data_IF_808431881534
#
_entry.id   IF_808431881534
#
_cell.length_a   1.000
_cell.length_b   1.000
_cell.length_c   1.000
_cell.angle_alpha   90.00
_cell.angle_beta   90.00
_cell.angle_gamma   90.00
#
_symmetry.space_group_name_H-M   'P 1'
#
loop_
_entity.id
_entity.type
_entity.pdbx_description
1 polymer ?
#
# COMPACT_ATOMS: atom_id res chain seq x y z
N UNK A 1 -26.71 -4.69 28.78
CA UNK A 1 -26.38 -6.01 28.27
C UNK A 1 -26.29 -5.49 26.88
N UNK A 2 -24.60 -5.63 26.03
CA UNK A 2 -24.28 -5.24 24.34
C UNK A 2 -25.20 -6.07 23.53
N UNK A 3 -26.49 -5.46 22.60
CA UNK A 3 -27.19 -6.32 21.78
C UNK A 3 -26.49 -7.62 20.72
N UNK A 4 -25.54 -7.29 20.93
CA UNK A 4 -24.50 -7.83 19.43
C UNK A 4 -24.49 -9.49 20.94
N UNK A 5 -24.20 -9.14 21.95
CA UNK A 5 -23.23 -10.14 22.51
C UNK A 5 -24.63 -11.47 22.96
N UNK A 6 -26.10 -11.36 22.45
CA UNK A 6 -27.46 -12.23 22.73
C UNK A 6 -27.78 -12.32 21.96
N UNK A 7 -27.95 -11.29 20.32
CA UNK A 7 -28.47 -11.19 19.56
C UNK A 7 -28.04 -11.92 18.56
N UNK A 8 -26.94 -12.36 18.30
CA UNK A 8 -25.94 -12.78 17.37
C UNK A 8 -25.20 -14.18 17.55
N UNK A 9 -24.67 -14.53 16.78
CA UNK A 9 -23.47 -15.15 16.42
C UNK A 9 -22.30 -15.10 16.25
N UNK A 10 -22.15 -13.99 16.65
CA UNK A 10 -20.60 -13.26 16.35
C UNK A 10 -19.89 -13.45 18.07
N UNK A 11 -20.31 -13.32 19.15
CA UNK A 11 -19.75 -14.12 20.12
C UNK A 11 -18.88 -15.48 19.94
N UNK A 12 -19.88 -16.25 19.43
CA UNK A 12 -19.46 -17.87 18.82
C UNK A 12 -18.16 -17.53 17.88
N UNK A 13 -18.58 -16.97 16.54
CA UNK A 13 -17.33 -16.67 15.89
C UNK A 13 -15.98 -15.95 16.64
N UNK A 14 -16.10 -15.39 17.27
CA UNK A 14 -14.68 -14.51 17.98
C UNK A 14 -13.78 -15.58 19.47
N UNK A 15 -14.74 -16.25 19.71
CA UNK A 15 -14.03 -17.22 20.66
C UNK A 15 -13.52 -18.39 19.81
N UNK A 16 -13.79 -18.56 18.08
CA UNK A 16 -12.92 -19.21 17.84
C UNK A 16 -11.12 -18.52 17.26
N UNK A 17 -11.44 -17.29 17.52
CA UNK A 17 -10.27 -16.94 17.17
C UNK A 17 -8.91 -17.01 17.72
N UNK A 18 -7.60 -18.03 17.07
CA UNK A 18 -6.51 -18.04 17.63
C UNK A 18 -6.30 -19.57 17.88
N UNK A 19 -7.34 -20.14 18.02
CA UNK A 19 -8.14 -21.42 18.02
C UNK A 19 -7.35 -22.61 17.27
N UNK A 20 -6.84 -23.60 17.42
CA UNK A 20 -6.73 -24.75 16.18
C UNK A 20 -7.88 -25.21 15.82
N UNK A 21 -7.65 -25.61 14.43
CA UNK A 21 -8.32 -26.42 13.61
C UNK A 21 -9.38 -27.52 14.37
N UNK A 22 -9.13 -28.21 14.91
CA UNK A 22 -9.43 -29.55 15.66
C UNK A 22 -10.36 -28.95 17.19
N UNK A 23 -9.93 -27.57 17.63
CA UNK A 23 -10.78 -27.02 18.86
C UNK A 23 -12.62 -27.19 18.75
N UNK A 24 -12.90 -27.62 19.73
CA UNK A 24 -14.41 -28.10 19.71
C UNK A 24 -14.90 -26.76 19.43
N UNK A 25 -14.93 -25.56 19.74
CA UNK A 25 -15.78 -24.52 19.07
C UNK A 25 -15.40 -24.31 17.51
N UNK A 26 -14.30 -24.50 16.88
CA UNK A 26 -14.16 -24.84 15.71
C UNK A 26 -15.17 -25.55 15.16
N UNK A 27 -14.74 -26.62 15.29
CA UNK A 27 -15.80 -27.59 15.09
C UNK A 27 -17.06 -27.36 14.96
N UNK A 28 -17.59 -26.76 16.05
CA UNK A 28 -19.10 -26.28 16.20
C UNK A 28 -19.29 -25.36 14.82
N UNK A 29 -18.37 -24.33 14.86
CA UNK A 29 -18.60 -23.56 13.84
C UNK A 29 -18.56 -23.53 12.23
N UNK A 30 -17.94 -24.87 12.15
CA UNK A 30 -17.60 -25.50 11.09
C UNK A 30 -19.39 -26.45 11.08
N UNK A 31 -19.88 -27.30 11.44
CA UNK A 31 -20.83 -27.56 11.51
C UNK A 31 -22.13 -26.17 11.39
N UNK A 32 -21.89 -25.44 12.21
CA UNK A 32 -22.70 -24.40 11.75
C UNK A 32 -23.01 -23.69 10.11
N UNK A 33 -21.98 -23.50 9.44
CA UNK A 33 -20.99 -24.00 8.00
C UNK A 33 -22.05 -24.81 7.20
N UNK A 34 -22.53 -25.97 7.74
CA UNK A 34 -23.19 -27.11 7.02
C UNK A 34 -22.24 -28.04 6.92
N UNK A 35 -20.94 -28.73 7.78
CA UNK A 35 -20.11 -29.38 7.79
C UNK A 35 -19.26 -29.67 6.67
N UNK A 36 -18.79 -30.42 5.74
CA UNK A 36 -17.67 -30.41 5.52
C UNK A 36 -17.16 -29.13 4.36
N UNK A 37 -16.29 -28.92 4.81
CA UNK A 37 -15.35 -27.86 3.77
C UNK A 37 -14.67 -28.16 2.51
N UNK A 38 -14.73 -27.61 1.58
CA UNK A 38 -13.43 -27.43 0.37
C UNK A 38 -12.16 -26.66 1.14
N UNK A 39 -10.83 -27.20 1.16
CA UNK A 39 -10.33 -26.82 1.59
C UNK A 39 -9.02 -26.75 0.31
N UNK A 40 -8.75 -25.61 1.05
CA UNK A 40 -7.53 -24.85 -0.22
C UNK A 40 -6.28 -24.15 0.81
N UNK A 41 -4.75 -24.84 0.53
CA UNK A 41 -3.52 -24.75 1.18
C UNK A 41 -3.01 -24.04 0.16
N UNK A 42 -1.81 -22.96 1.02
CA UNK A 42 -1.24 -22.43 0.54
C UNK A 42 -0.14 -21.84 1.14
N UNK A 43 1.02 -21.46 0.48
CA UNK A 43 2.79 -20.96 1.43
C UNK A 43 2.31 -19.46 1.18
N UNK A 44 2.71 -18.75 2.45
CA UNK A 44 2.47 -17.44 2.10
C UNK A 44 3.71 -16.56 2.57
N UNK A 45 4.47 -15.90 1.96
CA UNK A 45 5.67 -15.13 2.05
C UNK A 45 7.32 -15.88 2.63
N UNK A 46 8.05 -14.97 2.88
CA UNK A 46 9.28 -16.00 2.96
C UNK A 46 9.67 -15.13 4.36
N UNK A 47 9.56 -15.45 6.20
CA UNK A 47 9.56 -16.95 6.08
C UNK A 47 8.31 -17.72 5.70
N UNK A 48 8.06 -18.74 5.67
CA UNK A 48 6.42 -19.30 4.91
C UNK A 48 5.77 -19.34 6.50
N UNK A 49 4.78 -18.32 6.31
CA UNK A 49 3.64 -18.84 6.76
C UNK A 49 2.36 -19.73 5.88
N UNK A 50 2.03 -21.17 6.68
CA UNK A 50 1.18 -21.73 6.02
C UNK A 50 -0.71 -21.63 6.38
N UNK A 51 -1.05 -20.75 5.20
CA UNK A 51 -2.25 -20.93 5.17
C UNK A 51 -3.30 -21.51 4.80
N UNK A 52 -3.72 -22.36 5.46
CA UNK A 52 -5.24 -23.25 5.38
C UNK A 52 -6.77 -22.44 5.05
N UNK A 53 -7.52 -22.53 4.40
CA UNK A 53 -8.85 -22.24 4.00
C UNK A 53 -9.60 -23.25 4.10
N UNK A 54 -10.79 -23.01 4.85
CA UNK A 54 -11.87 -23.87 4.75
C UNK A 54 -13.10 -23.18 3.91
N UNK A 55 -13.33 -23.71 2.94
CA UNK A 55 -14.67 -23.13 2.53
C UNK A 55 -15.90 -24.04 2.43
N UNK A 56 -16.80 -23.63 3.00
CA UNK A 56 -18.12 -24.01 3.17
C UNK A 56 -19.07 -23.74 1.96
N UNK A 57 -19.91 -24.26 1.66
CA UNK A 57 -20.42 -24.10 0.66
C UNK A 57 -22.42 -23.18 0.98
N UNK A 58 -21.99 -23.13 2.23
CA UNK A 58 -23.23 -21.82 2.68
C UNK A 58 -22.47 -20.49 2.56
N UNK A 59 -21.50 -20.63 2.19
CA UNK A 59 -20.52 -19.07 1.70
C UNK A 59 -20.11 -18.60 3.60
N UNK A 60 -19.98 -19.05 4.47
CA UNK A 60 -19.14 -19.11 5.70
C UNK A 60 -17.73 -19.52 5.18
N UNK A 61 -16.76 -19.10 5.55
CA UNK A 61 -15.19 -19.21 5.51
C UNK A 61 -14.24 -19.26 6.59
N UNK A 62 -13.39 -20.41 7.20
CA UNK A 62 -12.33 -20.04 8.53
C UNK A 62 -11.12 -20.04 7.51
N UNK A 63 -10.31 -19.01 7.73
CA UNK A 63 -8.80 -19.17 7.53
C UNK A 63 -7.99 -19.00 8.74
N UNK A 64 -6.89 -20.32 8.41
CA UNK A 64 -6.33 -20.41 9.15
C UNK A 64 -4.88 -20.24 9.03
N UNK A 65 -3.94 -19.59 9.87
CA UNK A 65 -2.30 -19.03 10.02
C UNK A 65 -1.92 -20.25 10.93
N UNK A 66 -0.94 -20.98 10.21
CA UNK A 66 -0.09 -21.80 10.87
C UNK A 66 -0.88 -23.03 11.77
N UNK A 67 -2.39 -23.62 11.34
CA UNK A 67 -3.15 -23.92 12.10
C UNK A 67 -3.53 -23.38 13.30
N UNK A 68 -3.56 -22.06 13.28
CA UNK A 68 -4.58 -21.44 14.23
C UNK A 68 -6.06 -20.47 13.68
N UNK A 69 -7.29 -20.27 13.82
CA UNK A 69 -7.90 -19.16 13.19
C UNK A 69 -7.61 -18.15 13.08
N UNK A 70 -6.93 -17.56 11.93
CA UNK A 70 -6.46 -15.94 11.91
C UNK A 70 -7.74 -14.94 11.62
N UNK A 71 -9.02 -15.59 10.82
CA UNK A 71 -10.21 -14.91 10.27
C UNK A 71 -11.25 -16.25 10.37
N UNK A 72 -12.26 -15.35 10.08
CA UNK A 72 -13.74 -16.11 10.00
C UNK A 72 -14.59 -15.03 8.77
N UNK A 73 -14.94 -15.82 7.85
CA UNK A 73 -15.84 -14.59 6.69
C UNK A 73 -16.91 -15.58 6.71
N UNK A 74 -18.01 -14.23 6.81
CA UNK A 74 -19.65 -14.67 6.48
C UNK A 74 -19.40 -13.94 5.41
N UNK A 75 -19.66 -14.92 3.66
CA UNK A 75 -20.42 -14.24 2.43
C UNK A 75 -21.79 -13.96 2.70
N UNK A 76 -22.25 -13.22 2.06
CA UNK A 76 -23.93 -12.95 2.05
C UNK A 76 -24.38 -13.28 0.36
N UNK A 77 -23.27 -12.76 -0.48
CA UNK A 77 -24.07 -13.08 -1.65
C UNK A 77 -22.99 -14.39 -2.31
N UNK A 78 -23.06 -14.79 -3.22
CA UNK A 78 -23.06 -15.98 -4.40
C UNK A 78 -21.63 -15.72 -4.76
N UNK A 79 -20.73 -16.84 -4.20
CA UNK A 79 -19.23 -17.32 -4.91
C UNK A 79 -19.28 -18.18 -5.65
N UNK A 80 -18.52 -18.87 -6.45
CA UNK A 80 -17.73 -19.89 -6.94
C UNK A 80 -18.08 -21.17 -5.91
N UNK A 81 -17.36 -20.99 -4.89
CA UNK A 81 -17.45 -21.97 -3.79
C UNK A 81 -18.44 -22.12 -2.96
N UNK A 82 -19.67 -21.46 -3.65
CA UNK A 82 -20.64 -21.12 -2.76
C UNK A 82 -21.83 -20.63 -3.42
N UNK A 83 -22.45 -21.87 -3.63
CA UNK A 83 -24.11 -21.12 -4.52
C UNK A 83 -25.22 -20.52 -3.56
N UNK A 84 -24.81 -20.34 -2.41
CA UNK A 84 -26.16 -20.03 -1.98
C UNK A 84 -25.02 -19.24 -0.49
N UNK A 85 -25.66 -17.75 -0.85
CA UNK A 85 -24.41 -17.12 0.32
C UNK A 85 -25.55 -17.01 1.68
N UNK A 86 -24.87 -16.80 2.65
CA UNK A 86 -25.44 -16.70 4.12
C UNK A 86 -26.77 -15.70 4.19
N UNK A 87 -27.90 -16.27 4.96
CA UNK A 87 -28.81 -15.27 5.52
C UNK A 87 -28.68 -14.24 6.42
N UNK A 88 -28.39 -13.26 6.31
CA UNK A 88 -27.82 -12.56 7.32
C UNK A 88 -28.67 -12.44 8.81
N UNK A 89 -29.92 -12.75 8.82
CA UNK A 89 -30.91 -13.23 9.79
C UNK A 89 -30.39 -14.45 10.81
N UNK A 90 -29.72 -15.46 9.95
CA UNK A 90 -29.75 -16.08 11.19
C UNK A 90 -28.51 -16.09 11.97
N UNK A 91 -27.58 -15.15 11.70
CA UNK A 91 -26.35 -14.37 12.01
C UNK A 91 -26.46 -13.72 13.23
N UNK A 92 -27.48 -12.21 12.59
CA UNK A 92 -27.72 -11.35 13.10
C UNK A 92 -28.98 -11.07 13.31
N UNK A 93 -29.48 -11.21 14.48
CA UNK A 93 -31.50 -10.96 14.26
C UNK A 93 -31.60 -9.04 14.07
N UNK A 94 -32.51 -9.37 13.41
CA UNK A 94 -33.86 -7.97 12.85
C UNK A 94 -33.05 -7.56 11.91
N UNK A 95 -32.26 -7.93 10.82
CA UNK A 95 -31.71 -7.91 9.72
C UNK A 95 -32.04 -8.83 8.69
N UNK A 96 -31.63 -8.22 7.38
CA UNK A 96 -31.88 -9.28 6.20
C UNK A 96 -30.39 -8.80 5.73
N UNK A 97 -29.88 -9.87 4.46
CA UNK A 97 -29.17 -9.38 3.65
C UNK A 97 -29.16 -7.73 2.85
N UNK A 98 -30.25 -7.49 2.75
CA UNK A 98 -30.97 -6.07 2.60
C UNK A 98 -30.61 -4.68 3.50
N UNK A 99 -30.10 -5.15 4.13
CA UNK A 99 -29.32 -4.35 5.41
C UNK A 99 -28.25 -2.88 5.55
N UNK A 100 -28.48 -1.87 5.31
CA UNK A 100 -26.85 -0.98 5.45
C UNK A 100 -26.55 -0.77 6.58
N UNK A 101 -25.31 -0.24 6.68
CA UNK A 101 -24.65 0.08 7.78
C UNK A 101 -25.47 0.95 9.21
N UNK A 102 -25.98 1.37 8.76
CA UNK A 102 -26.70 2.17 9.70
C UNK A 102 -27.63 1.20 10.20
N UNK A 103 -28.45 0.10 9.90
CA UNK A 103 -29.30 -0.83 10.34
C UNK A 103 -28.55 -2.18 11.11
N UNK A 104 -27.55 -2.06 10.14
CA UNK A 104 -26.53 -3.28 11.28
C UNK A 104 -25.77 -2.60 12.58
N UNK A 105 -25.42 -1.37 12.24
CA UNK A 105 -25.09 -0.16 13.63
C UNK A 105 -25.81 -0.93 14.96
N UNK A 106 -27.49 -0.33 14.22
CA UNK A 106 -28.69 -0.05 15.14
C UNK A 106 -28.84 -1.55 15.80
N UNK A 107 -29.09 -2.90 15.08
CA UNK A 107 -28.79 -4.01 15.75
C UNK A 107 -28.06 -5.00 15.93
N UNK A 108 -26.76 -4.26 16.18
CA UNK A 108 -25.61 -4.48 16.98
C UNK A 108 -25.57 -3.80 18.22
N UNK A 109 -26.19 -2.47 18.35
CA UNK A 109 -25.81 -1.26 19.35
C UNK A 109 -24.39 -1.01 19.38
N UNK A 110 -23.89 -0.83 18.03
CA UNK A 110 -22.39 -0.87 18.05
C UNK A 110 -21.84 0.55 17.46
N UNK A 111 -20.93 0.93 17.54
CA UNK A 111 -20.29 2.60 17.02
C UNK A 111 -19.89 1.99 15.46
N UNK A 112 -19.95 2.84 14.48
CA UNK A 112 -19.46 1.93 13.44
C UNK A 112 -17.87 3.05 13.61
N UNK A 113 -17.30 1.94 12.89
CA UNK A 113 -15.63 2.82 12.51
C UNK A 113 -15.06 2.87 11.41
N UNK A 114 -13.93 3.38 10.92
CA UNK A 114 -13.85 3.57 9.31
C UNK A 114 -12.18 2.91 9.37
N UNK A 115 -11.77 1.92 8.69
CA UNK A 115 -10.26 2.13 8.02
C UNK A 115 -10.11 2.37 6.82
N UNK A 116 -9.32 3.61 6.87
CA UNK A 116 -9.26 4.36 5.62
C UNK A 116 -10.98 5.28 5.20
N UNK A 117 -11.18 5.63 3.96
CA UNK A 117 -12.16 6.15 3.73
C UNK A 117 -13.34 5.24 3.59
N UNK A 118 -13.19 3.95 3.23
CA UNK A 118 -14.45 3.11 2.74
C UNK A 118 -14.43 1.41 3.68
N UNK A 119 -13.67 1.42 4.48
CA UNK A 119 -13.81 0.24 4.99
C UNK A 119 -14.18 0.08 6.45
N UNK A 120 -15.85 0.40 6.71
CA UNK A 120 -16.36 -0.13 7.99
C UNK A 120 -16.16 -0.88 8.84
N UNK A 121 -16.27 -1.11 9.92
CA UNK A 121 -15.96 -1.97 11.08
C UNK A 121 -16.82 -1.95 12.28
N UNK A 122 -17.29 -2.68 13.04
CA UNK A 122 -17.50 -2.72 14.60
C UNK A 122 -16.05 -3.08 15.15
N UNK A 123 -16.19 -2.66 16.38
CA UNK A 123 -14.93 -3.19 17.19
C UNK A 123 -16.07 -4.22 18.44
N UNK A 124 -15.47 -5.34 18.61
CA UNK A 124 -16.10 -6.31 19.59
C UNK A 124 -15.11 -6.41 20.82
N UNK A 125 -15.48 -6.98 21.48
CA UNK A 125 -15.04 -7.64 22.60
C UNK A 125 -13.71 -8.78 22.09
N UNK A 126 -12.67 -8.48 22.18
CA UNK A 126 -11.39 -9.55 21.91
C UNK A 126 -11.94 -10.06 20.04
N UNK A 127 -11.99 -9.11 19.42
CA UNK A 127 -12.19 -8.38 18.19
C UNK A 127 -12.71 -7.57 17.30
N UNK A 128 -12.99 -7.56 15.83
CA UNK A 128 -12.99 -6.57 14.88
C UNK A 128 -14.08 -7.60 13.85
N UNK A 129 -15.08 -6.86 13.54
CA UNK A 129 -16.31 -7.34 12.54
C UNK A 129 -15.88 -6.13 11.12
N UNK A 130 -15.22 -6.56 10.30
CA UNK A 130 -14.92 -5.42 9.03
C UNK A 130 -16.00 -6.27 8.13
N UNK A 131 -17.06 -4.56 7.32
CA UNK A 131 -17.76 -5.31 6.34
C UNK A 131 -17.04 -4.40 4.81
N UNK A 132 -17.37 -5.80 4.02
CA UNK A 132 -17.41 -5.65 2.69
C UNK A 132 -18.24 -5.32 2.05
N UNK A 133 -18.89 -4.24 1.35
CA UNK A 133 -20.06 -3.68 0.27
C UNK A 133 -19.43 -3.65 -1.22
N UNK A 134 -20.03 -4.09 -1.85
CA UNK A 134 -20.14 -4.00 -3.48
C UNK A 134 -19.86 -3.03 -4.20
N UNK A 135 -18.17 -2.78 -4.88
CA UNK A 135 -17.65 -1.83 -5.18
C UNK A 135 -17.15 -1.11 -3.96
N UNK A 136 -16.76 -1.40 -2.75
CA UNK A 136 -16.24 -0.83 -1.59
C UNK A 136 -17.11 1.03 -1.16
N UNK A 137 -18.31 0.53 -2.00
CA UNK A 137 -18.94 1.65 -1.62
C UNK A 137 -20.40 1.40 -1.31
N UNK A 138 -21.18 2.09 -0.92
CA UNK A 138 -23.10 2.35 -0.81
C UNK A 138 -23.04 1.64 0.16
N UNK A 139 -22.94 1.37 1.41
CA UNK A 139 -22.82 1.05 2.23
C UNK A 139 -24.58 1.52 3.34
N UNK A 140 -24.86 2.82 2.14
CA UNK A 140 -26.09 3.21 2.84
C UNK A 140 -27.13 2.65 1.91
N UNK A 141 -26.93 1.99 0.86
CA UNK A 141 -27.64 1.24 0.19
C UNK A 141 -27.86 -0.09 0.53
N UNK A 142 -28.99 -0.74 0.35
CA UNK A 142 -29.91 -1.86 0.46
C UNK A 142 -29.44 -3.30 0.05
N UNK A 143 -29.24 -4.13 -0.12
CA UNK A 143 -28.50 -5.41 -0.72
C UNK A 143 -26.97 -5.06 -0.78
N UNK A 144 -26.35 -4.23 -0.47
CA UNK A 144 -24.99 -4.44 -1.16
C UNK A 144 -23.99 -5.04 -0.11
N UNK A 145 -24.34 -5.58 1.03
CA UNK A 145 -23.45 -6.31 1.89
C UNK A 145 -22.87 -7.47 1.35
N UNK A 146 -21.71 -7.53 1.08
CA UNK A 146 -21.10 -8.63 0.02
C UNK A 146 -20.64 -10.13 1.32
N UNK A 147 -19.91 -9.04 2.26
CA UNK A 147 -19.14 -9.85 3.08
C UNK A 147 -18.89 -9.36 4.79
N UNK A 148 -19.20 -10.20 5.58
CA UNK A 148 -18.02 -9.84 7.24
C UNK A 148 -17.39 -10.67 7.63
N UNK A 149 -16.29 -10.08 7.83
CA UNK A 149 -15.07 -10.49 7.76
C UNK A 149 -15.05 -10.32 9.48
N UNK A 150 -14.72 -11.41 10.24
CA UNK A 150 -14.15 -11.49 11.78
C UNK A 150 -12.66 -11.65 12.19
N UNK A 151 -12.02 -10.43 12.65
CA UNK A 151 -10.86 -11.22 12.77
C UNK A 151 -9.77 -10.51 14.10
N UNK A 152 -9.05 -10.89 14.64
CA UNK A 152 -8.69 -10.31 16.05
C UNK A 152 -7.81 -8.96 16.01
N UNK A 153 -7.33 -9.00 15.01
CA UNK A 153 -6.56 -7.68 14.57
C UNK A 153 -7.35 -6.45 13.88
N UNK A 154 -6.67 -5.73 14.52
CA UNK A 154 -7.65 -3.90 13.97
C UNK A 154 -7.84 -3.83 12.71
N UNK A 155 -8.65 -3.66 12.15
CA UNK A 155 -8.91 -3.44 10.31
C UNK A 155 -7.75 -1.93 10.53
N UNK A 156 -7.19 -2.21 9.42
CA UNK A 156 -6.37 -0.86 9.16
C UNK A 156 -4.75 -0.75 9.45
N UNK A 157 -4.52 -1.46 10.65
CA UNK A 157 -3.61 -2.07 11.68
C UNK A 157 -2.50 -3.37 11.32
N UNK A 158 -3.44 -3.92 10.23
CA UNK A 158 -2.63 -5.83 9.91
C UNK A 158 -3.06 -5.62 9.11
N UNK A 159 -2.75 -6.54 7.95
CA UNK A 159 -2.81 -7.09 6.33
C UNK A 159 -4.12 -8.16 6.84
N UNK A 160 -5.02 -8.18 6.55
CA UNK A 160 -6.15 -8.84 5.86
C UNK A 160 -5.82 -10.43 5.83
N UNK A 161 -6.21 -11.44 6.64
CA UNK A 161 -5.66 -12.59 6.13
C UNK A 161 -6.60 -13.44 5.14
N UNK A 162 -7.57 -12.92 4.70
CA UNK A 162 -8.15 -13.37 3.10
C UNK A 162 -7.52 -12.97 1.98
N UNK A 163 -6.24 -11.40 2.19
CA UNK A 163 -5.80 -11.01 1.02
C UNK A 163 -5.11 -12.05 0.78
N UNK A 164 -4.37 -13.39 1.31
CA UNK A 164 -3.15 -14.13 0.78
C UNK A 164 -3.76 -14.66 -0.06
N UNK A 165 -4.89 -14.95 -0.68
CA UNK A 165 -5.15 -15.27 -1.99
C UNK A 165 -5.29 -14.28 -3.14
N UNK A 166 -5.29 -12.76 -2.96
CA UNK A 166 -4.94 -11.87 -3.67
C UNK A 166 -4.20 -12.10 -5.15
N UNK A 167 -5.04 -12.13 -6.42
CA UNK A 167 -5.25 -12.33 -7.31
C UNK A 167 -3.18 -12.00 -7.65
N UNK A 168 -3.41 -10.75 -7.72
CA UNK A 168 -2.49 -9.83 -8.38
C UNK A 168 -1.52 -9.85 -7.46
N UNK A 169 -1.49 -10.26 -6.14
CA UNK A 169 0.20 -10.95 -5.56
C UNK A 169 0.20 -11.75 -4.96
N UNK A 170 -0.47 -12.50 -4.70
CA UNK A 170 -0.28 -13.92 -3.71
C UNK A 170 0.53 -15.20 -4.33
N UNK A 171 1.23 -15.13 -5.76
CA UNK A 171 1.73 -15.97 -6.54
C UNK A 171 2.92 -14.92 -6.95
N UNK A 172 3.25 -13.52 -6.37
CA UNK A 172 4.61 -13.17 -7.29
C UNK A 172 5.73 -13.75 -6.43
N UNK A 173 6.17 -14.39 -5.51
CA UNK A 173 7.02 -15.00 -4.92
C UNK A 173 7.14 -16.51 -5.06
N UNK A 174 8.53 -16.73 -5.85
CA UNK A 174 8.65 -17.83 -6.30
C UNK A 174 9.77 -18.70 -5.96
N UNK A 175 9.63 -19.53 -5.55
CA UNK A 175 10.42 -21.05 -4.71
C UNK A 175 10.92 -21.74 -5.92
N UNK A 176 12.23 -22.53 -5.29
CA UNK A 176 12.75 -23.71 -6.09
C UNK A 176 12.99 -24.33 -4.69
N UNK A 177 14.10 -25.43 -5.07
CA UNK A 177 14.33 -26.62 -3.88
C UNK A 177 15.81 -25.83 -2.88
N UNK A 178 15.98 -24.81 -3.40
CA UNK A 178 17.00 -24.31 -2.01
C UNK A 178 15.93 -23.22 -1.41
N UNK A 179 15.41 -23.06 -1.39
CA UNK A 179 13.89 -21.60 -1.03
C UNK A 179 13.44 -21.08 -1.57
N UNK A 180 13.91 -19.27 -1.68
CA UNK A 180 13.37 -18.10 -2.25
C UNK A 180 14.08 -18.33 -3.57
N UNK A 181 13.49 -18.05 -5.30
CA UNK A 181 14.22 -18.02 -6.07
C UNK A 181 14.16 -16.37 -6.93
N UNK A 182 15.68 -15.64 -6.33
CA UNK A 182 15.26 -14.55 -6.09
C UNK A 182 15.39 -13.87 -7.54
N UNK A 183 16.07 -14.70 -8.67
CA UNK A 183 15.94 -14.31 -10.16
C UNK A 183 14.32 -14.21 -10.59
N UNK A 184 14.06 -15.33 -10.15
CA UNK A 184 12.21 -15.79 -10.76
C UNK A 184 11.20 -14.71 -9.78
N UNK A 185 11.86 -14.48 -9.35
CA UNK A 185 10.70 -13.21 -8.06
C UNK A 185 10.92 -12.29 -8.57
N UNK A 186 12.17 -11.78 -8.59
CA UNK A 186 12.34 -10.22 -9.15
C UNK A 186 11.83 -10.17 -10.87
N UNK A 187 11.60 -11.20 -11.56
CA UNK A 187 10.79 -11.04 -13.28
C UNK A 187 9.81 -11.03 -12.50
N UNK A 188 8.68 -11.79 -11.64
CA UNK A 188 7.44 -12.12 -11.81
C UNK A 188 6.89 -10.30 -10.97
N UNK A 189 7.84 -10.15 -10.34
CA UNK A 189 7.56 -8.68 -9.45
C UNK A 189 7.58 -7.44 -10.88
N UNK A 190 8.77 -7.69 -11.35
CA UNK A 190 8.78 -6.71 -12.90
C UNK A 190 7.84 -7.26 -13.50
N UNK A 191 6.68 -7.94 -13.86
CA UNK A 191 6.60 -8.20 -15.18
C UNK A 191 4.70 -7.46 -14.16
N UNK A 192 4.47 -7.66 -13.18
CA UNK A 192 3.56 -7.05 -12.47
C UNK A 192 3.67 -5.39 -12.42
N UNK A 193 4.38 -5.12 -12.06
CA UNK A 193 5.14 -3.40 -12.16
C UNK A 193 4.68 -2.89 -13.43
N UNK A 194 4.90 -3.72 -14.52
CA UNK A 194 5.07 -3.41 -16.04
C UNK A 194 3.12 -3.78 -16.66
N UNK A 195 2.64 -4.31 -15.81
CA UNK A 195 1.37 -4.35 -16.31
C UNK A 195 0.79 -3.86 -15.43
N UNK A 196 1.22 -2.55 -14.07
CA UNK A 196 0.70 -1.85 -13.79
C UNK A 196 -0.26 -2.29 -12.72
N UNK A 197 0.03 -3.46 -12.11
CA UNK A 197 -1.16 -4.09 -10.93
C UNK A 197 -0.33 -3.58 -9.91
N UNK A 198 0.71 -3.42 -9.88
CA UNK A 198 1.93 -2.84 -8.44
C UNK A 198 1.87 -1.56 -8.72
N UNK A 199 2.74 -0.68 -7.28
CA UNK A 199 3.41 0.40 -7.81
C UNK A 199 4.95 -0.03 -6.59
N UNK A 200 5.73 0.75 -7.09
CA UNK A 200 6.80 0.75 -6.53
C UNK A 200 7.07 2.04 -5.55
N UNK A 201 7.65 1.88 -4.17
CA UNK A 201 7.83 2.91 -3.24
C UNK A 201 9.28 3.28 -3.51
N UNK A 202 9.20 4.62 -4.47
CA UNK A 202 11.08 5.11 -4.71
C UNK A 202 11.97 5.42 -3.44
N UNK A 203 11.27 5.74 -2.33
CA UNK A 203 12.14 5.37 -1.05
C UNK A 203 13.01 4.51 -0.52
N UNK A 204 12.59 3.53 -1.01
CA UNK A 204 13.46 2.27 -1.36
C UNK A 204 14.12 1.83 -2.00
N UNK A 205 15.30 0.86 -1.77
CA UNK A 205 15.60 0.13 -3.09
C UNK A 205 14.60 0.18 -4.70
N UNK A 206 15.25 0.49 -5.68
CA UNK A 206 14.10 -0.12 -6.87
C UNK A 206 14.53 -1.06 -7.39
N UNK A 207 13.43 -1.97 -7.50
CA UNK A 207 13.17 -3.31 -7.39
C UNK A 207 14.44 -3.66 -8.88
N UNK A 208 15.12 -2.99 -9.47
CA UNK A 208 15.63 -2.96 -10.65
C UNK A 208 17.01 -3.25 -10.02
N UNK A 209 17.40 -2.54 -8.93
CA UNK A 209 18.61 -2.39 -8.22
C UNK A 209 19.16 -3.23 -7.42
N UNK A 210 17.89 -3.60 -6.53
CA UNK A 210 17.97 -4.62 -5.91
C UNK A 210 18.81 -5.71 -5.62
N UNK A 211 18.93 -6.49 -7.01
CA UNK A 211 20.12 -7.35 -7.15
C UNK A 211 21.57 -6.57 -7.02
N UNK A 212 21.97 -5.89 -7.99
CA UNK A 212 22.96 -5.22 -8.19
C UNK A 212 23.68 -4.55 -7.09
N UNK A 213 22.80 -3.95 -5.86
CA UNK A 213 23.05 -3.79 -4.70
C UNK A 213 23.11 -4.40 -4.29
N UNK A 214 22.75 -5.78 -4.10
CA UNK A 214 22.86 -7.06 -3.03
C UNK A 214 24.45 -7.11 -3.74
N UNK A 215 24.74 -7.74 -4.66
CA UNK A 215 25.97 -8.36 -5.39
C UNK A 215 26.94 -7.48 -4.86
N UNK A 216 26.86 -6.45 -4.73
CA UNK A 216 27.75 -5.32 -4.15
C UNK A 216 28.68 -5.19 -3.06
N UNK A 217 27.51 -6.38 -2.17
CA UNK A 217 28.13 -6.46 -0.82
C UNK A 217 28.55 -4.86 0.37
N UNK A 218 27.90 -3.95 -0.75
CA UNK A 218 27.83 -2.48 0.23
C UNK A 218 26.69 -2.30 1.42
N UNK A 219 25.72 -2.93 1.06
CA UNK A 219 24.83 -3.07 2.10
C UNK A 219 24.50 -4.27 3.16
N UNK A 220 24.30 -3.77 4.09
CA UNK A 220 23.76 -5.14 5.44
C UNK A 220 22.67 -5.92 4.72
N UNK A 221 21.36 -5.18 4.24
CA UNK A 221 20.20 -5.21 3.82
C UNK A 221 19.69 -4.31 2.45
N UNK A 222 19.36 -4.92 1.28
CA UNK A 222 18.85 -4.30 0.03
C UNK A 222 17.91 -4.58 0.43
N UNK A 223 16.52 -3.26 0.25
CA UNK A 223 15.22 -4.17 0.22
C UNK A 223 14.15 -3.04 -1.20
N UNK A 224 13.81 -3.79 -1.28
CA UNK A 224 12.50 -3.31 -2.32
C UNK A 224 11.11 -3.33 -2.00
N UNK A 225 10.16 -2.21 -1.94
CA UNK A 225 8.64 -2.22 -1.35
C UNK A 225 7.95 -1.82 -2.62
N UNK A 226 6.86 -2.93 -2.40
CA UNK A 226 6.67 -2.68 -4.01
C UNK A 226 4.45 -2.94 -3.36
N UNK A 227 3.74 -1.86 -3.75
CA UNK A 227 2.17 -1.80 -2.88
C UNK A 227 1.06 -2.74 -4.20
N UNK A 228 0.58 -3.59 -4.14
CA UNK A 228 -0.76 -3.98 -4.62
C UNK A 228 -1.62 -3.21 -4.63
N UNK A 229 -2.21 -2.69 -6.08
CA UNK A 229 -3.24 -1.80 -6.31
C UNK A 229 -4.51 -2.86 -5.65
N UNK A 230 -4.68 -3.76 -5.63
CA UNK A 230 -5.90 -4.36 -5.61
C UNK A 230 -5.81 -4.44 -3.94
N UNK A 231 -5.44 -5.50 -3.12
CA UNK A 231 -5.15 -5.59 -1.73
C UNK A 231 -4.60 -4.49 -1.21
N UNK A 232 -3.86 -3.50 -1.37
CA UNK A 232 -3.37 -2.47 -0.72
C UNK A 232 -2.18 -3.49 0.08
N UNK A 233 -1.86 -3.97 0.16
CA UNK A 233 -0.56 -4.90 0.61
C UNK A 233 0.82 -4.55 0.41
N UNK A 234 1.57 -4.16 0.98
CA UNK A 234 2.77 -4.11 0.43
C UNK A 234 4.06 -4.97 0.60
N UNK A 235 4.46 -6.01 -0.30
CA UNK A 235 5.35 -6.77 -0.38
C UNK A 235 6.60 -6.24 -0.21
N UNK A 236 7.51 -6.48 0.68
CA UNK A 236 8.41 -6.21 1.16
C UNK A 236 9.76 -7.15 0.94
N UNK A 237 10.51 -7.24 -0.05
CA UNK A 237 11.51 -8.13 -0.57
C UNK A 237 12.65 -7.60 -0.25
N UNK A 238 13.46 -8.44 0.39
CA UNK A 238 14.79 -8.07 1.46
C UNK A 238 15.73 -9.43 0.69
N UNK A 239 16.51 -8.87 0.63
CA UNK A 239 18.12 -9.47 0.30
C UNK A 239 19.03 -9.03 1.23
N UNK A 240 19.30 -10.16 2.20
CA UNK A 240 20.77 -9.88 3.15
C UNK A 240 21.75 -10.10 2.19
N UNK A 241 23.14 -9.52 2.83
CA UNK A 241 24.21 -9.85 2.82
C UNK A 241 24.61 -10.99 3.13
N UNK A 242 24.47 -11.86 4.25
CA UNK A 242 24.78 -12.74 5.26
C UNK A 242 23.63 -13.95 5.50
N UNK A 243 22.14 -13.53 5.17
CA UNK A 243 20.96 -14.28 5.68
C UNK A 243 20.04 -14.45 4.45
N UNK A 244 19.39 -15.80 4.58
CA UNK A 244 18.78 -16.03 3.14
C UNK A 244 17.60 -14.68 2.99
N UNK A 245 17.19 -14.46 1.90
CA UNK A 245 15.83 -13.96 1.23
C UNK A 245 15.03 -13.88 2.20
N UNK A 246 14.30 -12.42 2.28
CA UNK A 246 12.98 -12.62 3.18
C UNK A 246 11.50 -11.82 2.45
N UNK A 247 10.62 -12.31 2.42
CA UNK A 247 9.56 -11.77 1.16
C UNK A 247 8.00 -11.39 2.16
N UNK A 248 7.72 -10.52 2.76
CA UNK A 248 6.65 -10.37 3.51
C UNK A 248 5.59 -9.33 3.04
N UNK A 249 4.16 -9.74 3.71
CA UNK A 249 3.30 -8.76 3.46
C UNK A 249 3.20 -7.43 4.34
N UNK A 250 2.63 -6.51 4.34
CA UNK A 250 2.74 -5.62 5.63
C UNK A 250 1.94 -4.44 5.33
N UNK A 251 1.05 -3.66 6.31
CA UNK A 251 0.64 -2.63 6.12
C UNK A 251 1.22 -1.36 6.08
N UNK A 252 0.94 -0.33 5.74
CA UNK A 252 1.56 1.05 5.68
C UNK A 252 2.93 1.38 6.40
N UNK A 253 2.06 1.41 7.76
CA UNK A 253 2.97 2.00 8.73
C UNK A 253 4.05 0.59 8.84
N UNK A 254 4.16 -0.47 9.81
CA UNK A 254 4.58 -1.67 9.18
C UNK A 254 5.82 -1.32 8.12
N UNK A 255 5.40 -1.34 6.85
CA UNK A 255 6.37 -1.06 6.08
C UNK A 255 7.46 -0.06 6.20
N UNK A 256 6.65 0.81 6.50
CA UNK A 256 7.59 2.38 6.86
C UNK A 256 8.34 2.23 8.01
N UNK A 257 8.20 1.24 8.89
CA UNK A 257 8.83 1.73 10.08
C UNK A 257 10.36 0.18 9.82
N UNK A 258 9.71 -0.36 8.95
CA UNK A 258 11.16 -1.27 8.61
C UNK A 258 12.71 -0.78 8.36
N UNK A 259 14.02 -1.43 8.76
CA UNK A 259 15.25 -0.62 8.91
C UNK A 259 15.56 -0.78 7.43
N UNK A 260 16.30 0.99 7.09
CA UNK A 260 16.55 1.58 6.10
C UNK A 260 17.94 1.55 5.64
N UNK A 261 18.70 1.26 5.68
CA UNK A 261 20.75 1.50 5.14
C UNK A 261 20.43 2.51 4.18
N UNK A 262 21.17 3.24 4.06
CA UNK A 262 21.37 4.38 3.10
C UNK A 262 21.51 3.65 1.85
N UNK A 263 21.11 3.80 0.74
CA UNK A 263 21.73 3.43 -0.65
C UNK A 263 22.99 4.21 -1.05
N UNK A 264 24.04 3.23 -1.15
CA UNK A 264 24.93 3.72 -1.67
C UNK A 264 24.43 4.10 -2.83
N UNK A 265 25.71 4.98 -3.42
CA UNK A 265 26.16 6.19 -4.68
C UNK A 265 26.12 5.21 -5.54
N UNK A 266 25.20 5.25 -6.68
CA UNK A 266 25.20 4.67 -8.05
C UNK A 266 26.30 4.27 -8.46
N UNK A 267 27.70 4.94 -8.34
CA UNK A 267 28.89 4.92 -8.92
C UNK A 267 29.58 3.53 -8.41
N UNK A 268 29.05 3.14 -7.38
CA UNK A 268 29.70 2.20 -6.39
C UNK A 268 29.60 0.85 -6.98
N UNK A 269 28.57 0.52 -7.29
CA UNK A 269 27.33 -0.86 -7.79
C UNK A 269 26.84 -0.71 -9.07
N UNK A 270 26.82 0.16 -9.65
CA UNK A 270 26.04 0.34 -10.90
C UNK A 270 26.99 -0.51 -11.87
N UNK A 271 26.19 -0.85 -13.20
CA UNK A 271 26.85 -0.71 -14.68
C UNK A 271 27.00 0.41 -15.05
N UNK A 272 27.51 0.36 -16.73
CA UNK A 272 27.75 1.47 -17.70
C UNK A 272 26.68 1.68 -18.10
N UNK A 273 25.56 0.95 -18.20
CA UNK A 273 24.15 1.30 -18.56
C UNK A 273 23.10 1.67 -17.70
N UNK A 274 23.47 1.48 -16.34
CA UNK A 274 22.22 2.16 -15.19
C UNK A 274 23.06 2.78 -14.59
N UNK A 275 24.52 3.35 -14.78
CA UNK A 275 24.80 4.70 -14.53
C UNK A 275 24.47 5.87 -15.43
N UNK A 276 24.73 5.54 -17.24
CA UNK A 276 23.83 6.09 -18.09
C UNK A 276 22.53 6.60 -17.76
N UNK A 277 21.80 5.60 -17.74
CA UNK A 277 20.78 5.90 -17.01
C UNK A 277 20.29 7.10 -15.37
N UNK A 278 21.51 6.97 -15.16
CA UNK A 278 20.98 7.57 -13.48
C UNK A 278 21.49 8.96 -13.98
N UNK A 279 22.98 9.37 -15.10
CA UNK A 279 23.36 10.86 -15.60
C UNK A 279 21.93 11.28 -16.12
N UNK A 280 21.15 10.19 -17.20
CA UNK A 280 20.28 10.92 -17.86
C UNK A 280 18.88 10.84 -16.73
N UNK A 281 18.85 11.15 -15.78
CA UNK A 281 17.35 11.03 -14.34
C UNK A 281 17.61 12.30 -14.15
N UNK A 282 16.83 12.65 -13.49
CA UNK A 282 16.85 13.80 -12.51
C UNK A 282 17.17 13.67 -11.17
N UNK A 283 18.06 14.68 -10.95
CA UNK A 283 18.65 14.27 -9.59
C UNK A 283 18.49 16.05 -8.89
N UNK A 284 18.13 15.66 -7.20
CA UNK A 284 18.30 16.82 -6.65
C UNK A 284 19.33 17.34 -6.80
N UNK A 285 19.35 18.74 -6.08
CA UNK A 285 21.44 19.37 -6.47
C UNK A 285 20.50 20.69 -4.92
N UNK A 286 19.54 21.12 -4.99
CA UNK A 286 19.04 22.16 -3.99
C UNK A 286 17.48 22.46 -3.35
N UNK A 287 17.24 22.90 -2.21
CA UNK A 287 15.73 23.34 -1.83
C UNK A 287 15.53 24.60 -0.97
N UNK A 288 14.50 25.35 -0.91
CA UNK A 288 14.15 25.87 0.23
C UNK A 288 13.01 25.13 0.59
N UNK A 289 12.70 24.95 1.96
CA UNK A 289 12.06 24.05 2.39
C UNK A 289 10.39 24.83 2.28
N UNK A 290 9.62 24.52 1.77
CA UNK A 290 7.73 24.99 1.78
C UNK A 290 8.30 25.89 0.36
N UNK A 291 9.30 26.34 -0.52
CA UNK A 291 9.49 26.95 -1.69
C UNK A 291 9.34 26.62 -2.77
N UNK A 292 10.87 25.80 -2.86
CA UNK A 292 11.12 25.22 -4.26
C UNK A 292 12.04 24.04 -4.14
N UNK A 293 12.05 23.40 -5.14
CA UNK A 293 13.46 22.69 -5.40
C UNK A 293 14.13 22.90 -6.86
N UNK A 294 15.47 22.65 -6.77
CA UNK A 294 16.56 22.77 -8.11
C UNK A 294 16.76 21.33 -8.06
N UNK A 295 16.49 20.89 -9.63
CA UNK A 295 16.63 19.88 -9.84
C UNK A 295 17.74 19.78 -11.25
N UNK A 296 18.81 18.98 -11.29
CA UNK A 296 19.93 18.61 -12.58
C UNK A 296 19.02 17.64 -13.25
N UNK A 297 19.02 17.63 -14.82
CA UNK A 297 19.07 16.43 -15.82
C UNK A 297 20.32 16.81 -16.85
N UNK A 298 21.21 15.70 -16.59
CA UNK A 298 22.41 16.17 -17.91
C UNK A 298 22.95 17.21 -16.81
N UNK A 299 23.12 18.16 -18.54
CA UNK A 299 23.42 19.93 -18.05
C UNK A 299 22.44 20.52 -18.51
N UNK A 300 21.42 20.46 -17.52
CA UNK A 300 19.97 20.94 -17.54
C UNK A 300 19.82 21.52 -16.47
N UNK A 301 19.10 22.39 -15.79
CA UNK A 301 18.82 22.87 -14.55
C UNK A 301 16.84 23.03 -14.83
N UNK A 302 16.69 22.71 -13.83
CA UNK A 302 15.17 22.64 -13.66
C UNK A 302 14.82 23.37 -12.19
N UNK A 303 13.68 24.30 -11.81
CA UNK A 303 13.49 24.88 -10.68
C UNK A 303 11.71 24.62 -10.88
N UNK A 304 11.74 23.70 -9.79
CA UNK A 304 10.48 23.27 -9.28
C UNK A 304 9.67 24.68 -8.16
N UNK A 305 9.01 25.08 -8.84
CA UNK A 305 9.24 26.35 -7.67
C UNK A 305 6.70 26.27 -7.53
N UNK A 306 6.99 26.10 -6.11
CA UNK A 306 5.59 26.26 -5.46
C UNK A 306 5.04 27.65 -5.08
N UNK A 307 3.60 27.49 -5.64
CA UNK A 307 2.83 28.80 -5.90
C UNK A 307 1.31 28.17 -5.71
N UNK A 308 0.75 29.18 -4.71
CA UNK A 308 -0.51 28.60 -4.43
C UNK A 308 -1.66 29.46 -5.32
N UNK A 309 -2.86 28.82 -5.34
CA UNK A 309 -3.73 29.61 -6.58
C UNK A 309 -4.82 30.13 -5.79
N UNK A 310 -5.17 29.24 -4.29
CA UNK A 310 -5.99 30.35 -3.51
C UNK A 310 -5.61 29.43 -2.10
N UNK A 311 -6.39 30.15 -1.07
CA UNK A 311 -5.84 29.81 0.33
C UNK A 311 -5.73 27.98 0.74
N UNK A 312 -6.58 27.31 -0.12
CA UNK A 312 -6.88 25.97 -0.06
C UNK A 312 -5.73 25.09 -1.32
N UNK A 313 -5.62 25.62 -2.28
CA UNK A 313 -5.00 24.72 -3.32
C UNK A 313 -3.24 25.56 -3.33
N UNK A 314 -2.42 24.70 -3.69
CA UNK A 314 -1.50 24.68 -3.79
C UNK A 314 -0.58 23.56 -4.81
N UNK A 315 -0.10 24.16 -6.02
CA UNK A 315 0.78 23.24 -7.11
C UNK A 315 1.98 23.29 -7.30
N UNK A 316 2.80 23.09 -7.78
CA UNK A 316 4.27 23.50 -8.71
C UNK A 316 4.27 24.26 -9.99
N UNK A 317 5.03 24.55 -10.43
CA UNK A 317 5.76 24.98 -12.15
C UNK A 317 6.74 24.37 -11.88
N UNK A 318 7.18 23.72 -12.90
CA UNK A 318 8.37 23.23 -13.49
C UNK A 318 9.00 23.59 -14.28
N UNK A 319 9.89 24.75 -14.51
CA UNK A 319 10.66 24.84 -15.62
C UNK A 319 11.95 24.95 -15.68
N UNK A 320 12.12 24.69 -16.73
CA UNK A 320 13.57 25.29 -17.11
C UNK A 320 14.47 26.25 -17.12
N UNK A 321 15.75 26.05 -16.48
CA UNK A 321 16.68 27.50 -16.39
C UNK A 321 17.37 27.70 -17.82
N UNK A 322 16.73 28.87 -18.53
CA UNK A 322 17.48 29.72 -19.53
C UNK A 322 18.68 29.71 -19.24
N UNK A 323 19.31 30.05 -20.23
CA UNK A 323 20.96 30.79 -20.13
C UNK A 323 21.21 31.97 -19.25
N UNK A 324 20.31 32.69 -19.08
CA UNK A 324 20.54 34.22 -18.26
C UNK A 324 19.98 33.55 -17.14
N UNK A 325 19.18 32.79 -16.86
CA UNK A 325 18.58 32.71 -15.89
C UNK A 325 19.78 31.70 -14.68
N UNK A 326 20.38 30.67 -15.47
CA UNK A 326 21.57 29.89 -15.29
C UNK A 326 22.90 30.56 -14.77
N UNK A 327 23.25 31.31 -15.72
CA UNK A 327 24.18 32.27 -15.31
C UNK A 327 24.34 33.40 -14.59
N UNK A 328 22.57 33.88 -13.78
CA UNK A 328 22.45 34.53 -12.29
C UNK A 328 21.93 33.74 -11.32
N UNK A 329 21.61 32.02 -11.40
CA UNK A 329 21.85 31.22 -10.66
C UNK A 329 23.58 31.09 -10.21
N UNK A 330 24.57 30.86 -10.87
CA UNK A 330 25.61 30.75 -11.08
C UNK A 330 26.45 31.82 -10.06
N UNK A 331 26.09 32.94 -10.16
CA UNK A 331 26.26 34.28 -9.77
C UNK A 331 25.53 34.40 -8.45
N UNK A 332 24.49 34.31 -8.31
CA UNK A 332 23.93 34.69 -6.89
C UNK A 332 23.35 33.96 -6.46
N UNK A 333 23.57 32.58 -7.05
CA UNK A 333 23.07 30.98 -5.63
C UNK A 333 21.91 30.72 -5.31
N UNK A 334 21.79 30.46 -4.41
CA UNK A 334 20.30 30.12 -3.53
C UNK A 334 19.91 31.31 -3.73
N UNK A 335 20.30 32.52 -3.03
CA UNK A 335 18.76 33.53 -3.37
C UNK A 335 18.27 33.98 -4.68
N UNK A 336 19.37 33.81 -5.95
CA UNK A 336 18.80 34.30 -7.01
C UNK A 336 17.39 33.30 -7.17
N UNK A 337 17.81 31.74 -7.21
CA UNK A 337 15.98 30.60 -6.85
C UNK A 337 15.35 31.09 -6.28
N UNK A 338 15.41 31.29 -5.08
CA UNK A 338 14.40 32.14 -3.77
C UNK A 338 13.51 33.51 -4.32
N UNK A 339 14.63 34.43 -5.10
CA UNK A 339 13.87 35.14 -5.81
C UNK A 339 12.72 34.93 -7.42
N UNK A 340 13.39 34.17 -8.03
CA UNK A 340 13.07 33.73 -9.20
C UNK A 340 11.28 32.51 -8.81
N UNK A 341 11.90 32.13 -7.69
CA UNK A 341 10.19 31.26 -7.57
C UNK A 341 9.69 32.38 -7.06
N UNK A 342 9.84 33.50 -6.14
CA UNK A 342 8.99 34.15 -6.12
C UNK A 342 8.18 34.99 -7.12
N UNK A 343 9.15 35.28 -8.20
CA UNK A 343 8.10 36.25 -9.43
C UNK A 343 7.60 35.09 -9.76
N UNK A 344 7.41 33.55 -10.00
CA UNK A 344 6.78 32.84 -10.64
C UNK A 344 5.61 33.05 -9.82
N UNK A 345 5.42 32.61 -8.54
CA UNK A 345 4.23 32.60 -7.48
C UNK A 345 3.58 33.57 -8.02
N UNK A 346 4.17 35.27 -8.00
CA UNK A 346 3.14 36.39 -7.77
C UNK A 346 2.90 36.70 -9.30
N UNK A 347 3.52 35.84 -10.21
CA UNK A 347 2.81 36.11 -11.41
C UNK A 347 1.64 35.29 -11.92
N UNK A 348 1.26 34.49 -11.08
CA UNK A 348 -0.03 33.42 -10.94
C UNK A 348 0.66 32.41 -12.49
N UNK A 349 1.34 31.35 -12.39
CA UNK A 349 1.54 30.73 -13.50
C UNK A 349 0.71 30.06 -14.20
N UNK A 350 -0.63 29.85 -13.78
CA UNK A 350 -1.80 28.90 -14.14
C UNK A 350 -2.42 30.04 -15.37
N UNK A 351 -2.13 31.32 -14.94
CA UNK A 351 -2.77 32.08 -15.94
C UNK A 351 -2.14 32.23 -16.74
N UNK A 352 -2.68 32.20 -18.18
CA UNK A 352 -2.62 32.32 -20.45
C UNK A 352 -1.74 34.02 -20.09
N UNK A 353 -1.46 34.44 -19.54
CA UNK A 353 -1.20 35.94 -19.48
C UNK A 353 0.60 35.74 -18.53
N UNK A 354 0.87 35.12 -17.99
CA UNK A 354 1.57 35.11 -17.09
C UNK A 354 2.92 34.65 -17.65
N UNK A 355 4.44 35.14 -18.02
CA UNK A 355 5.41 34.50 -18.69
C UNK A 355 6.18 33.22 -18.48
N UNK A 356 5.53 32.79 -17.21
CA UNK A 356 5.76 31.26 -17.27
C UNK A 356 4.68 30.25 -17.21
N UNK A 357 3.68 30.53 -17.71
CA UNK A 357 2.37 29.72 -17.89
C UNK A 357 2.80 28.53 -19.23
N UNK A 358 3.59 29.23 -20.38
CA UNK A 358 3.86 28.26 -21.43
C UNK A 358 5.08 27.86 -21.08
N UNK A 359 6.25 27.92 -20.18
CA UNK A 359 7.30 27.77 -19.16
C UNK A 359 7.30 26.03 -18.43
N UNK A 360 5.61 26.45 -18.20
CA UNK A 360 5.51 24.97 -16.90
C UNK A 360 5.06 23.65 -18.11
N UNK A 361 6.73 22.84 -17.50
CA UNK A 361 6.49 21.96 -18.33
C UNK A 361 5.44 20.71 -17.61
N UNK A 362 5.02 20.81 -16.41
CA UNK A 362 4.04 19.59 -16.47
C UNK A 362 2.94 20.54 -16.72
N UNK A 363 2.69 21.28 -17.33
CA UNK A 363 1.51 21.11 -18.35
C UNK A 363 1.49 21.14 -19.53
N UNK A 364 2.85 20.57 -20.31
CA UNK A 364 2.84 19.95 -21.79
C UNK A 364 2.41 18.81 -21.52
N UNK A 365 2.47 17.69 -22.93
CA UNK A 365 1.85 16.63 -23.29
C UNK A 365 2.89 15.31 -22.16
N UNK A 366 4.14 15.91 -21.56
CA UNK A 366 4.90 15.12 -20.77
C UNK A 366 4.83 15.11 -19.76
N UNK A 367 3.83 16.16 -19.16
CA UNK A 367 4.07 16.82 -17.54
C UNK A 367 3.81 15.80 -16.51
N UNK A 368 2.99 14.68 -16.89
CA UNK A 368 2.97 13.53 -15.84
C UNK A 368 4.02 12.89 -15.50
N UNK A 369 5.32 12.79 -16.88
CA UNK A 369 6.68 12.26 -16.71
C UNK A 369 6.92 13.22 -15.99
N UNK A 370 7.55 14.50 -15.93
CA UNK A 370 7.87 15.44 -15.50
C UNK A 370 7.25 15.25 -13.99
N UNK A 371 6.15 15.76 -13.17
CA UNK A 371 5.99 15.56 -12.15
C UNK A 371 6.56 14.12 -11.58
N UNK A 372 6.40 12.82 -12.45
CA UNK A 372 6.91 11.53 -11.80
C UNK A 372 8.68 11.23 -11.52
N UNK A 373 9.26 12.49 -12.53
CA UNK A 373 10.82 12.47 -12.61
C UNK A 373 11.34 13.24 -11.01
N UNK A 374 10.59 14.09 -10.97
CA UNK A 374 10.66 15.42 -10.35
C UNK A 374 10.69 14.60 -9.15
N UNK A 375 9.38 13.77 -8.54
CA UNK A 375 8.74 13.07 -6.96
C UNK A 375 9.76 12.33 -6.72
N UNK A 376 10.27 11.32 -7.65
CA UNK A 376 11.29 10.86 -7.52
C UNK A 376 12.88 11.03 -7.04
N UNK A 377 13.31 12.75 -7.50
CA UNK A 377 14.10 13.11 -7.43
C UNK A 377 14.82 13.75 -5.85
N UNK A 378 13.52 14.38 -5.77
CA UNK A 378 13.22 15.06 -4.46
C UNK A 378 12.54 14.67 -3.13
N UNK A 379 12.17 13.09 -3.40
CA UNK A 379 11.53 11.80 -2.17
C UNK A 379 12.58 12.25 -0.54
N UNK A 380 13.52 12.14 -0.60
CA UNK A 380 14.43 12.25 0.31
C UNK A 380 14.24 13.43 1.13
N UNK A 381 14.34 14.59 0.35
CA UNK A 381 14.16 16.29 0.51
C UNK A 381 13.11 16.85 1.03
N UNK A 382 11.69 16.17 1.11
CA UNK A 382 10.46 16.85 1.35
C UNK A 382 10.46 16.94 2.68
N UNK A 383 9.75 18.00 3.28
CA UNK A 383 9.48 18.05 4.44
C UNK A 383 9.15 16.87 5.30
N UNK A 384 8.45 16.17 4.52
CA UNK A 384 8.08 14.94 5.47
C UNK A 384 9.40 13.96 6.27
N UNK A 385 10.50 13.82 4.76
CA UNK A 385 11.44 13.22 4.91
C UNK A 385 12.40 13.93 5.87
N UNK A 386 12.72 15.14 6.11
CA UNK A 386 13.44 16.16 7.35
C UNK A 386 12.83 15.84 8.52
N UNK A 387 11.23 15.61 9.00
CA UNK A 387 10.88 15.43 10.29
C UNK A 387 11.29 13.81 10.63
N UNK A 388 11.27 13.00 9.10
CA UNK A 388 11.57 11.22 10.22
C UNK A 388 12.88 11.07 10.04
N UNK A 389 13.77 12.17 9.54
CA UNK A 389 15.84 11.79 9.68
C UNK A 389 15.63 12.26 11.37
N UNK A 390 14.93 13.85 11.68
CA UNK A 390 15.12 14.16 13.08
C UNK A 390 14.29 13.13 14.18
N UNK A 391 13.53 12.44 14.00
CA UNK A 391 12.93 11.47 14.84
C UNK A 391 13.63 10.28 14.83
N UNK A 392 14.81 9.84 14.04
CA UNK A 392 15.60 8.41 13.52
C UNK A 392 17.15 9.15 14.51
N UNK A 393 16.98 10.57 14.64
CA UNK A 393 18.39 10.53 15.85
C UNK A 393 18.00 11.13 17.08
#
# INVERSE_FOLDING_TARGET
MERWKTHTLLPAVLATLGRPEDDPAVRRLAEDFGGAPAVRDQEVGEPVRHVRRLLFSSGGEIVLHDGAVAAVLLGFAPAPDASRGLDLAEWISGVTNEATLDELASALGLKVHFSGMSSPYFELDGGYARLSFKDGRGWNEPGRLMRVTVTAAKPGLACHPEDDDCPSCSGLLVRNSAGVDVDATVTALQAALEAGVLTEDARWVKLADLRPIHASGLMERAESQLTCRECRRIMCFTLYRDAPPTFGYYVLNDAMRRPMDLIPPVEQWADAERLARERDAMHYLDHRPGGWFLVGQRDELYLDARYSYSAVIDDSALIRLDESERKAYDDGGHGYLSELAERIHNSGPYQKESPYYARDLYRGADGKKYRSMVAAAIVNHTWLAEQRRKAAE
#
